data_IF_902938020978
#
_entry.id   IF_902938020978
#
_cell.length_a   1.000
_cell.length_b   1.000
_cell.length_c   1.000
_cell.angle_alpha   90.00
_cell.angle_beta   90.00
_cell.angle_gamma   90.00
#
_symmetry.space_group_name_H-M   'P 1'
#
loop_
_entity.id
_entity.type
_entity.pdbx_description
1 polymer ?
#
# COMPACT_ATOMS: atom_id res chain seq x y z
N UNK A 1 -48.05 9.87 -2.56
CA UNK A 1 -48.82 8.07 -2.90
C UNK A 1 -48.22 7.59 -1.45
N UNK A 2 -48.89 6.20 -1.73
CA UNK A 2 -48.26 5.42 -0.85
C UNK A 2 -47.74 4.28 -0.63
N UNK A 3 -46.45 4.38 -0.18
CA UNK A 3 -45.48 3.21 -0.50
C UNK A 3 -45.57 2.06 0.53
N UNK A 4 -45.48 1.00 0.27
CA UNK A 4 -45.31 0.16 1.25
C UNK A 4 -43.60 -0.04 1.36
N UNK A 5 -43.08 -0.39 2.59
CA UNK A 5 -41.50 -0.65 3.20
C UNK A 5 -41.53 -1.92 3.89
N UNK A 6 -41.13 -3.05 3.24
CA UNK A 6 -40.86 -4.46 4.14
C UNK A 6 -39.64 -5.13 4.37
N UNK A 7 -39.77 -5.47 5.83
CA UNK A 7 -38.43 -5.52 6.70
C UNK A 7 -38.80 -7.44 6.54
N UNK A 8 -37.77 -8.00 5.73
CA UNK A 8 -37.70 -9.07 6.02
C UNK A 8 -36.67 -9.84 7.01
N UNK A 9 -36.74 -11.31 7.32
CA UNK A 9 -36.09 -12.11 8.18
C UNK A 9 -35.91 -11.55 9.50
N UNK A 10 -35.05 -11.53 10.46
CA UNK A 10 -34.91 -10.66 11.58
C UNK A 10 -35.60 -9.71 12.20
N UNK A 11 -35.32 -8.73 10.96
CA UNK A 11 -35.70 -7.41 10.80
C UNK A 11 -37.55 -7.14 11.21
N UNK A 12 -38.01 -7.97 9.75
CA UNK A 12 -39.85 -8.32 9.94
C UNK A 12 -40.34 -8.48 11.62
N UNK A 13 -39.16 -9.58 12.38
CA UNK A 13 -39.72 -10.26 13.66
C UNK A 13 -39.51 -9.07 14.63
N UNK A 14 -38.54 -8.42 14.63
CA UNK A 14 -38.50 -7.27 15.90
C UNK A 14 -39.43 -5.91 15.03
N UNK A 15 -39.44 -5.60 14.38
CA UNK A 15 -40.11 -4.20 14.05
C UNK A 15 -41.46 -4.02 13.24
N UNK A 16 -41.65 -5.37 12.75
CA UNK A 16 -42.90 -5.70 12.02
C UNK A 16 -42.60 -5.81 10.60
N UNK A 17 -43.22 -6.37 9.72
CA UNK A 17 -42.81 -7.10 8.12
C UNK A 17 -43.20 -5.71 7.79
N UNK A 18 -44.28 -5.27 7.42
CA UNK A 18 -44.70 -4.38 6.73
C UNK A 18 -45.05 -3.18 7.84
N UNK A 19 -44.42 -2.02 6.95
CA UNK A 19 -44.97 -0.27 7.10
C UNK A 19 -45.13 -0.15 6.13
N UNK A 20 -46.37 0.97 6.19
CA UNK A 20 -46.98 1.98 5.24
C UNK A 20 -46.46 3.10 5.57
N UNK A 21 -46.21 3.76 4.67
CA UNK A 21 -45.68 5.34 4.54
C UNK A 21 -46.28 6.06 3.15
N UNK A 22 -46.99 7.26 3.37
CA UNK A 22 -47.65 7.87 2.78
C UNK A 22 -45.91 9.55 2.19
N UNK A 23 -46.20 9.40 0.90
CA UNK A 23 -45.35 10.94 0.19
C UNK A 23 -44.07 10.88 0.57
N UNK A 24 -43.45 9.15 -0.07
CA UNK A 24 -42.41 9.24 0.32
C UNK A 24 -41.50 9.60 -0.74
N UNK A 25 -40.17 10.59 -0.55
CA UNK A 25 -39.57 11.16 -1.71
C UNK A 25 -38.75 9.99 -2.39
N UNK A 26 -37.74 9.45 -1.31
CA UNK A 26 -36.48 9.01 -1.54
C UNK A 26 -36.56 7.41 -0.55
N UNK A 27 -35.68 6.54 -0.84
CA UNK A 27 -35.48 5.49 -0.49
C UNK A 27 -34.26 6.15 1.03
N UNK A 28 -34.06 7.24 1.29
CA UNK A 28 -33.26 7.36 2.27
C UNK A 28 -34.37 8.17 3.22
N UNK A 29 -35.77 8.50 2.52
CA UNK A 29 -36.61 9.30 3.64
C UNK A 29 -37.46 7.94 4.11
N UNK A 30 -37.25 6.84 3.46
CA UNK A 30 -38.26 5.24 4.41
C UNK A 30 -37.52 4.92 5.34
N UNK A 31 -36.00 4.98 5.48
CA UNK A 31 -35.16 4.34 6.47
C UNK A 31 -35.29 5.48 6.99
N UNK A 32 -34.84 6.62 7.00
CA UNK A 32 -35.48 7.89 8.18
C UNK A 32 -36.89 7.65 9.09
N UNK A 33 -37.80 7.91 8.44
CA UNK A 33 -38.98 6.98 9.09
C UNK A 33 -39.08 6.48 10.08
N UNK A 34 -38.35 4.93 9.49
CA UNK A 34 -38.03 3.78 10.27
C UNK A 34 -37.82 4.01 11.37
N UNK A 35 -36.52 4.79 11.27
CA UNK A 35 -35.40 5.13 12.50
C UNK A 35 -36.12 5.85 13.38
N UNK A 36 -37.25 6.97 13.14
CA UNK A 36 -37.95 7.88 14.02
C UNK A 36 -38.98 6.58 14.42
N UNK A 37 -39.83 6.10 13.94
CA UNK A 37 -40.91 5.29 14.70
C UNK A 37 -40.12 4.36 15.50
N UNK A 38 -38.83 3.62 15.23
CA UNK A 38 -38.15 2.76 16.19
C UNK A 38 -36.70 3.29 15.99
N UNK A 39 -36.58 3.87 17.38
CA UNK A 39 -35.36 4.52 17.77
C UNK A 39 -34.27 3.67 17.94
N UNK A 40 -34.72 1.90 18.86
CA UNK A 40 -33.96 0.55 18.90
C UNK A 40 -33.05 0.58 17.39
N UNK A 41 -34.22 0.73 16.16
CA UNK A 41 -33.93 0.06 14.58
C UNK A 41 -32.35 1.02 14.46
N UNK A 42 -32.60 2.01 14.81
CA UNK A 42 -31.09 2.84 14.49
C UNK A 42 -30.00 2.51 14.75
N UNK A 43 -30.08 2.20 16.50
CA UNK A 43 -28.68 1.33 17.21
C UNK A 43 -28.80 0.25 16.81
N UNK A 44 -29.24 -0.79 16.16
CA UNK A 44 -29.39 -1.78 15.51
C UNK A 44 -28.47 -1.96 14.02
N UNK A 45 -29.09 -0.77 13.44
CA UNK A 45 -28.16 -0.75 11.72
C UNK A 45 -26.95 0.32 12.31
N UNK A 46 -26.66 0.69 13.38
CA UNK A 46 -25.08 0.95 13.74
C UNK A 46 -24.30 -0.05 14.03
N UNK A 47 -24.88 -0.70 14.80
CA UNK A 47 -24.23 -1.81 15.99
C UNK A 47 -23.67 -3.36 14.80
N UNK A 48 -24.76 -2.99 13.42
CA UNK A 48 -24.61 -4.12 13.03
C UNK A 48 -23.19 -4.79 12.20
N UNK A 49 -22.27 -3.91 11.86
CA UNK A 49 -21.30 -3.93 11.61
C UNK A 49 -20.00 -5.02 12.39
N UNK A 50 -20.41 -5.01 13.64
CA UNK A 50 -20.31 -5.95 14.72
C UNK A 50 -20.19 -6.52 14.83
N UNK A 51 -21.59 -7.39 13.61
CA UNK A 51 -21.98 -9.05 14.06
C UNK A 51 -21.85 -9.52 12.40
N UNK A 52 -21.51 -8.35 11.59
CA UNK A 52 -20.80 -8.47 10.51
C UNK A 52 -22.03 -8.83 9.66
N UNK A 53 -23.44 -8.18 9.81
CA UNK A 53 -25.03 -7.88 8.89
C UNK A 53 -24.49 -6.49 8.61
N UNK A 54 -24.79 -7.04 7.52
CA UNK A 54 -25.03 -6.22 6.08
C UNK A 54 -26.42 -5.97 5.59
N UNK A 55 -27.12 -4.67 4.31
CA UNK A 55 -28.29 -4.98 4.00
C UNK A 55 -28.76 -4.73 2.88
N UNK A 56 -29.14 -5.31 2.56
CA UNK A 56 -29.72 -5.82 1.09
C UNK A 56 -31.15 -4.93 0.47
N UNK A 57 -30.54 -3.99 0.07
CA UNK A 57 -32.53 -2.79 0.14
C UNK A 57 -33.09 -3.61 -1.49
N UNK A 58 -33.81 -3.56 -2.23
CA UNK A 58 -34.22 -3.74 -3.17
C UNK A 58 -35.10 -3.23 -3.61
N UNK A 59 -35.71 -2.61 -5.07
CA UNK A 59 -36.92 -2.12 -5.12
C UNK A 59 -37.23 -3.31 -6.78
N UNK A 60 -38.14 -3.78 -6.67
CA UNK A 60 -38.70 -4.78 -8.29
C UNK A 60 -37.81 -5.39 -8.72
N UNK A 61 -37.04 -6.14 -7.52
CA UNK A 61 -35.99 -7.30 -7.75
C UNK A 61 -34.80 -6.78 -8.06
N UNK A 62 -34.21 -5.14 -7.99
CA UNK A 62 -33.40 -4.53 -8.73
C UNK A 62 -32.78 -4.22 -7.05
N UNK A 63 -31.06 -4.24 -7.00
CA UNK A 63 -30.54 -3.94 -5.32
C UNK A 63 -29.99 -2.66 -6.10
N UNK A 64 -30.23 -1.77 -4.73
CA UNK A 64 -30.09 -0.53 -4.53
C UNK A 64 -28.23 -0.44 -4.07
N UNK A 65 -28.01 0.83 -4.80
CA UNK A 65 -26.73 0.95 -4.91
C UNK A 65 -26.78 2.47 -3.67
N UNK A 66 -25.51 2.64 -2.67
CA UNK A 66 -25.53 4.14 -2.14
C UNK A 66 -26.25 5.48 -3.13
N UNK A 67 -25.73 5.28 -3.74
CA UNK A 67 -26.10 6.44 -5.13
C UNK A 67 -27.58 6.75 -5.04
N UNK A 68 -28.11 5.03 -5.13
CA UNK A 68 -29.93 5.51 -5.43
C UNK A 68 -30.53 5.89 -4.60
N UNK A 69 -30.08 6.18 -3.29
CA UNK A 69 -30.87 6.26 -2.22
C UNK A 69 -31.36 7.42 -2.24
N UNK A 70 -30.79 8.32 -3.02
CA UNK A 70 -30.79 10.27 -3.08
C UNK A 70 -31.86 9.88 -4.52
N UNK A 71 -32.35 9.16 -5.09
CA UNK A 71 -32.95 9.03 -6.29
C UNK A 71 -34.55 8.99 -5.99
N UNK A 72 -35.38 9.67 -6.96
CA UNK A 72 -36.45 9.51 -6.17
C UNK A 72 -37.31 8.27 -6.55
N UNK A 73 -38.16 7.97 -5.36
CA UNK A 73 -38.64 6.76 -5.01
C UNK A 73 -40.02 6.43 -5.93
N UNK A 74 -40.10 5.65 -7.28
CA UNK A 74 -41.10 5.48 -7.33
C UNK A 74 -42.18 4.97 -6.80
N UNK A 75 -43.33 4.31 -7.87
CA UNK A 75 -44.57 3.74 -7.31
C UNK A 75 -44.25 1.95 -6.86
N UNK A 76 -43.26 1.75 -6.43
CA UNK A 76 -42.77 0.77 -5.78
C UNK A 76 -42.33 0.62 -4.56
N UNK A 77 -42.75 -0.78 -4.23
CA UNK A 77 -42.13 -1.48 -2.70
C UNK A 77 -40.98 -1.21 -2.42
N UNK A 78 -40.20 -0.96 -1.26
CA UNK A 78 -39.07 -0.96 -0.73
C UNK A 78 -38.47 -2.42 -0.19
N UNK A 79 -37.72 -3.12 0.05
CA UNK A 79 -37.23 -4.68 0.44
C UNK A 79 -35.96 -4.05 1.46
N UNK A 80 -35.78 -4.05 2.42
CA UNK A 80 -34.38 -4.61 3.14
C UNK A 80 -34.47 -5.77 3.97
N UNK A 81 -33.55 -6.22 3.15
CA UNK A 81 -33.27 -7.51 4.26
C UNK A 81 -31.72 -7.75 4.42
N UNK A 82 -31.75 -8.32 6.25
CA UNK A 82 -29.89 -8.31 6.73
C UNK A 82 -30.14 -9.23 5.98
N UNK A 83 -28.72 -9.75 5.54
CA UNK A 83 -27.72 -10.53 4.96
C UNK A 83 -26.43 -10.56 5.52
N UNK A 84 -25.80 -11.70 5.87
CA UNK A 84 -24.47 -12.07 6.30
C UNK A 84 -23.21 -11.31 5.33
N UNK A 85 -22.37 -10.72 5.97
CA UNK A 85 -21.24 -10.43 5.02
C UNK A 85 -20.41 -11.48 4.80
N UNK A 86 -19.81 -11.80 3.84
CA UNK A 86 -19.41 -12.85 3.33
C UNK A 86 -19.94 -14.18 3.14
N UNK A 87 -21.60 -14.35 2.84
CA UNK A 87 -22.00 -14.91 2.45
C UNK A 87 -22.10 -14.84 0.78
N UNK A 88 -21.70 -15.70 0.29
CA UNK A 88 -21.51 -15.45 -0.97
C UNK A 88 -22.30 -15.22 -2.34
N UNK A 89 -23.51 -15.07 -1.89
CA UNK A 89 -24.40 -14.25 -2.65
C UNK A 89 -24.02 -13.22 -3.86
N UNK A 90 -23.91 -12.97 -4.96
CA UNK A 90 -23.57 -11.89 -5.44
C UNK A 90 -24.51 -10.67 -5.68
N UNK A 91 -24.83 -9.68 -5.00
CA UNK A 91 -25.25 -8.63 -4.89
C UNK A 91 -25.13 -7.09 -4.33
N UNK A 92 -25.71 -6.40 -4.77
CA UNK A 92 -25.22 -4.88 -4.36
C UNK A 92 -25.56 -4.74 -2.56
N UNK A 93 -24.70 -4.34 -1.61
CA UNK A 93 -25.13 -4.60 0.15
C UNK A 93 -24.44 -3.65 0.65
N UNK A 94 -25.32 -2.98 1.81
CA UNK A 94 -24.74 -1.47 1.83
C UNK A 94 -25.32 -1.76 3.26
N UNK A 95 -23.97 -0.94 4.05
CA UNK A 95 -23.95 -1.29 5.82
C UNK A 95 -24.81 -0.21 6.66
N UNK A 96 -25.58 -0.71 8.00
CA UNK A 96 -26.57 0.02 8.13
C UNK A 96 -26.44 1.30 8.64
N UNK A 97 -24.91 1.59 9.12
CA UNK A 97 -24.37 2.83 9.32
C UNK A 97 -24.32 3.88 8.48
N UNK A 98 -24.11 3.61 7.02
CA UNK A 98 -24.66 4.43 5.77
C UNK A 98 -25.86 4.87 5.55
N UNK A 99 -26.66 3.64 6.16
CA UNK A 99 -28.20 3.68 5.68
C UNK A 99 -28.77 4.50 6.38
N UNK A 100 -28.42 4.95 7.66
CA UNK A 100 -28.49 6.20 8.88
C UNK A 100 -27.91 7.54 8.13
N UNK A 101 -26.86 7.37 7.78
CA UNK A 101 -25.92 8.14 7.76
C UNK A 101 -26.79 8.99 6.37
N UNK A 102 -27.19 8.39 5.09
CA UNK A 102 -27.82 8.45 4.12
C UNK A 102 -29.25 9.33 4.39
N UNK A 103 -29.87 8.68 5.35
CA UNK A 103 -30.93 9.35 6.30
C UNK A 103 -31.33 10.66 6.63
N UNK A 104 -29.92 10.66 7.23
CA UNK A 104 -29.78 12.25 7.97
C UNK A 104 -29.82 13.34 6.66
N UNK A 105 -28.51 13.22 5.75
CA UNK A 105 -28.42 13.83 4.75
C UNK A 105 -29.49 14.48 3.48
N UNK A 106 -30.44 13.02 3.31
CA UNK A 106 -31.72 13.57 2.48
C UNK A 106 -32.61 14.20 2.82
N UNK A 107 -32.68 15.05 4.38
CA UNK A 107 -33.42 15.88 4.53
C UNK A 107 -32.94 17.61 5.47
N UNK A 108 -33.03 18.23 4.94
CA UNK A 108 -32.51 19.50 5.23
C UNK A 108 -32.94 20.13 6.33
N UNK A 109 -33.37 19.05 7.48
CA UNK A 109 -33.56 19.85 8.66
C UNK A 109 -32.79 18.65 9.41
N UNK A 110 -31.53 19.49 10.63
CA UNK A 110 -30.53 18.84 10.90
C UNK A 110 -31.60 18.01 12.10
N UNK A 111 -31.82 16.91 12.26
CA UNK A 111 -32.52 16.41 13.80
C UNK A 111 -31.19 15.63 14.47
N UNK A 112 -30.74 16.24 15.72
CA UNK A 112 -30.20 15.60 16.39
C UNK A 112 -30.77 14.44 17.09
N UNK A 113 -30.68 12.96 17.20
CA UNK A 113 -30.82 12.40 17.57
C UNK A 113 -29.90 12.26 18.90
N UNK A 114 -30.65 11.62 20.25
CA UNK A 114 -29.68 12.19 21.56
C UNK A 114 -28.86 10.85 21.44
N UNK A 115 -27.91 10.76 20.53
CA UNK A 115 -27.10 9.71 20.43
C UNK A 115 -25.84 10.43 21.88
N UNK A 116 -25.97 10.17 22.67
CA UNK A 116 -25.03 10.41 23.93
C UNK A 116 -24.41 9.59 24.67
N UNK A 117 -24.94 7.86 24.27
CA UNK A 117 -24.58 6.78 24.55
C UNK A 117 -23.58 6.27 23.79
N UNK A 118 -23.28 6.64 22.52
CA UNK A 118 -22.70 5.75 21.75
C UNK A 118 -21.22 6.55 21.32
N UNK A 119 -20.77 7.46 21.88
CA UNK A 119 -19.34 7.31 22.37
C UNK A 119 -19.56 8.72 21.22
N UNK A 120 -20.34 9.36 21.06
CA UNK A 120 -20.32 10.78 20.42
C UNK A 120 -20.14 11.96 21.20
N UNK A 121 -19.91 11.69 22.21
CA UNK A 121 -19.70 13.22 22.99
C UNK A 121 -18.39 13.40 22.93
N UNK A 122 -18.13 14.47 22.59
CA UNK A 122 -16.59 14.83 21.79
C UNK A 122 -16.60 16.12 20.77
N UNK A 123 -18.05 17.04 21.35
CA UNK A 123 -17.63 18.48 20.48
C UNK A 123 -17.45 18.58 19.31
N UNK A 124 -18.98 18.82 18.83
CA UNK A 124 -19.22 19.57 17.38
C UNK A 124 -20.42 19.86 17.54
N UNK A 125 -21.03 20.12 18.64
CA UNK A 125 -22.24 21.43 18.19
C UNK A 125 -22.10 22.03 17.17
N UNK A 126 -23.18 22.25 15.70
CA UNK A 126 -23.32 23.31 14.92
C UNK A 126 -22.65 23.25 13.94
N UNK A 127 -21.33 22.06 13.61
CA UNK A 127 -20.89 22.56 12.38
C UNK A 127 -20.55 21.06 11.60
N UNK A 128 -20.83 20.16 12.21
CA UNK A 128 -20.96 18.67 11.63
C UNK A 128 -22.07 18.00 10.66
N UNK A 129 -22.27 18.69 9.30
CA UNK A 129 -22.89 17.94 8.60
C UNK A 129 -23.00 17.45 7.33
N UNK A 130 -21.29 17.97 7.13
CA UNK A 130 -20.51 16.64 5.84
C UNK A 130 -19.42 16.47 5.97
N UNK A 131 -19.20 16.16 6.86
CA UNK A 131 -17.78 15.98 7.55
C UNK A 131 -17.61 14.64 8.32
N UNK A 132 -18.71 14.13 8.98
CA UNK A 132 -18.76 13.06 9.78
C UNK A 132 -18.70 12.00 8.97
N UNK A 133 -19.86 11.87 8.17
CA UNK A 133 -20.03 11.03 6.75
C UNK A 133 -18.91 10.52 6.00
N UNK A 134 -18.30 11.26 5.76
CA UNK A 134 -17.21 10.82 4.61
C UNK A 134 -15.73 10.30 4.81
N UNK A 135 -15.67 10.47 7.04
CA UNK A 135 -15.06 9.76 7.36
C UNK A 135 -15.12 8.60 8.08
N UNK A 136 -16.12 8.29 8.25
CA UNK A 136 -17.06 7.15 8.49
C UNK A 136 -16.91 6.40 7.43
N UNK A 137 -17.32 6.74 5.81
CA UNK A 137 -17.40 5.95 4.77
C UNK A 137 -15.89 5.80 4.58
N UNK A 138 -14.95 6.30 4.65
CA UNK A 138 -13.58 5.99 4.14
C UNK A 138 -13.20 5.06 4.95
N UNK A 139 -13.40 5.27 6.57
CA UNK A 139 -12.78 4.21 7.31
C UNK A 139 -13.78 2.85 7.58
N UNK A 140 -14.84 2.70 6.60
CA UNK A 140 -15.39 1.29 6.59
C UNK A 140 -15.50 0.68 5.26
N UNK A 141 -15.09 1.44 4.27
CA UNK A 141 -14.40 0.94 2.67
C UNK A 141 -13.07 0.47 2.60
N UNK A 142 -12.23 1.19 3.66
CA UNK A 142 -11.09 0.00 4.10
C UNK A 142 -10.71 -0.78 4.50
N UNK A 143 -12.04 -1.32 5.19
CA UNK A 143 -11.90 -2.63 5.77
C UNK A 143 -13.08 -3.45 4.96
N UNK A 144 -13.56 -3.13 4.81
CA UNK A 144 -14.40 -3.91 3.89
C UNK A 144 -13.99 -5.09 2.62
N UNK A 145 -12.99 -4.03 2.27
CA UNK A 145 -12.26 -5.06 1.22
C UNK A 145 -10.87 -3.81 1.19
N UNK A 146 -9.64 -4.12 1.47
CA UNK A 146 -8.54 -3.46 1.01
C UNK A 146 -8.86 -3.46 -0.21
N UNK A 147 -9.33 -2.09 -0.99
CA UNK A 147 -9.15 -1.69 -2.53
C UNK A 147 -8.10 -1.32 -2.52
N UNK A 148 -6.85 -2.17 -2.87
CA UNK A 148 -5.62 -1.95 -3.34
C UNK A 148 -5.48 -0.33 -4.38
N UNK A 149 -4.92 0.38 -3.03
CA UNK A 149 -4.33 1.94 -3.73
C UNK A 149 -3.96 1.96 -5.66
N UNK A 150 -4.97 1.65 -6.18
CA UNK A 150 -4.28 1.70 -7.41
C UNK A 150 -3.77 3.10 -7.72
N UNK A 151 -2.38 2.92 -7.91
CA UNK A 151 -1.54 4.25 -8.01
C UNK A 151 -1.96 5.19 -8.99
N UNK A 152 -2.43 6.00 -8.55
CA UNK A 152 -3.26 7.70 -9.61
C UNK A 152 -1.95 8.43 -10.15
N UNK A 153 -2.21 7.72 -11.46
CA UNK A 153 -1.29 8.15 -12.28
C UNK A 153 -2.12 10.04 -12.29
N UNK A 154 -1.68 10.53 -11.16
CA UNK A 154 -1.85 12.21 -11.37
C UNK A 154 -0.72 13.04 -11.60
N UNK A 155 -0.06 13.15 -12.61
CA UNK A 155 1.00 14.03 -12.44
C UNK A 155 1.93 13.45 -13.76
N UNK A 156 2.42 14.12 -14.63
CA UNK A 156 3.62 14.19 -15.62
C UNK A 156 4.34 14.13 -15.16
N UNK A 157 4.84 13.19 -14.54
CA UNK A 157 6.31 13.28 -13.48
C UNK A 157 6.84 12.12 -14.34
N UNK A 158 8.39 12.40 -14.26
CA UNK A 158 9.23 10.89 -15.07
C UNK A 158 8.93 10.19 -14.89
N UNK A 159 9.70 8.28 -15.58
CA UNK A 159 9.48 7.80 -15.17
C UNK A 159 9.80 6.88 -14.02
N UNK A 160 9.15 6.54 -12.70
CA UNK A 160 10.22 5.98 -11.69
C UNK A 160 10.79 4.34 -12.01
N UNK A 161 12.38 4.50 -12.43
CA UNK A 161 13.00 3.42 -12.73
C UNK A 161 13.08 2.90 -11.74
N UNK A 162 12.92 1.21 -11.19
CA UNK A 162 12.95 0.78 -9.72
C UNK A 162 12.33 -0.48 -9.76
N UNK A 163 12.34 -1.16 -8.35
CA UNK A 163 10.89 -1.96 -7.85
C UNK A 163 9.97 -1.07 -8.07
N UNK A 164 9.05 -1.92 -8.77
CA UNK A 164 7.47 -1.43 -9.15
C UNK A 164 6.55 -2.08 -7.63
N UNK A 165 7.09 -2.76 -7.07
CA UNK A 165 6.50 -3.04 -5.63
C UNK A 165 6.39 -2.28 -4.90
N UNK A 166 5.23 -1.82 -4.73
CA UNK A 166 4.73 -1.01 -3.74
C UNK A 166 5.04 -1.41 -2.26
N UNK A 167 4.99 -0.25 -1.21
CA UNK A 167 5.47 -1.05 0.12
C UNK A 167 4.32 -2.36 0.33
N UNK A 168 3.13 -2.23 -0.20
CA UNK A 168 2.58 -3.59 0.06
C UNK A 168 3.25 -5.27 -0.71
N UNK A 169 4.22 -4.68 -1.30
CA UNK A 169 4.68 -5.99 -1.98
C UNK A 169 6.03 -6.66 -0.90
N UNK A 170 6.39 -6.17 0.36
CA UNK A 170 7.14 -6.47 1.34
C UNK A 170 6.35 -7.23 2.12
N UNK A 171 6.96 -8.88 2.10
CA UNK A 171 5.78 -8.98 2.99
C UNK A 171 5.99 -8.75 4.93
N UNK A 172 5.39 -8.19 5.20
CA UNK A 172 5.17 -7.40 6.21
C UNK A 172 4.73 -8.63 7.18
N UNK A 173 5.30 -9.43 7.94
CA UNK A 173 5.52 -10.46 8.85
C UNK A 173 4.65 -10.22 10.08
N UNK A 174 4.25 -8.45 10.73
CA UNK A 174 3.44 -8.51 11.46
C UNK A 174 2.08 -8.02 11.39
N UNK A 175 1.60 -8.45 10.17
CA UNK A 175 0.26 -7.82 9.55
C UNK A 175 -0.81 -9.39 9.48
N UNK A 176 -0.29 -9.89 9.60
CA UNK A 176 -1.84 -11.27 9.37
C UNK A 176 -2.55 -11.37 8.38
N UNK A 177 -2.19 -10.42 7.50
CA UNK A 177 -2.99 -10.36 6.13
C UNK A 177 -2.75 -12.06 5.62
N UNK A 178 -3.80 -12.30 5.14
CA UNK A 178 -4.19 -13.73 4.36
C UNK A 178 -4.19 -13.21 2.95
N UNK A 179 -2.90 -13.69 2.00
CA UNK A 179 -3.20 -13.61 0.77
C UNK A 179 -4.76 -13.98 0.23
N UNK A 180 -5.46 -12.99 0.01
CA UNK A 180 -6.96 -13.74 -0.92
C UNK A 180 -6.46 -14.16 -2.50
N UNK A 181 -4.72 -14.04 -2.85
CA UNK A 181 -4.41 -14.41 -4.27
C UNK A 181 -4.22 -15.88 -4.85
N UNK A 182 -4.78 -16.95 -3.51
CA UNK A 182 -5.14 -18.56 -3.38
C UNK A 182 -6.23 -19.10 -3.87
N UNK A 183 -6.39 -19.20 -5.02
CA UNK A 183 -7.10 -20.43 -5.63
C UNK A 183 -6.51 -21.32 -6.46
N UNK A 184 -6.84 -22.32 -6.11
CA UNK A 184 -5.42 -23.33 -6.53
C UNK A 184 -5.48 -23.39 -8.00
N UNK A 185 -4.28 -24.15 -8.59
CA UNK A 185 -4.41 -24.43 -10.63
C UNK A 185 -5.50 -24.11 -10.72
N UNK A 186 -6.65 -23.36 -11.13
CA UNK A 186 -7.78 -22.93 -11.71
C UNK A 186 -7.16 -22.44 -13.14
N UNK A 187 -7.33 -23.38 -14.40
CA UNK A 187 -7.18 -22.55 -15.92
C UNK A 187 -7.76 -20.80 -15.63
N UNK A 188 -7.27 -19.92 -16.24
CA UNK A 188 -7.54 -18.74 -15.80
C UNK A 188 -8.61 -18.63 -17.39
N UNK A 189 -8.31 -19.45 -18.62
CA UNK A 189 -8.78 -19.43 -19.94
C UNK A 189 -9.85 -21.19 -20.20
N UNK A 190 -10.84 -20.98 -20.50
CA UNK A 190 -10.91 -22.39 -21.19
C UNK A 190 -10.49 -22.64 -22.41
N UNK A 191 -10.26 -23.96 -22.90
CA UNK A 191 -9.71 -24.48 -24.14
C UNK A 191 -10.62 -24.08 -25.69
N UNK A 192 -9.72 -22.98 -25.96
CA UNK A 192 -9.74 -22.68 -27.61
C UNK A 192 -9.94 -20.94 -27.22
N UNK A 193 -9.53 -20.66 -26.80
CA UNK A 193 -9.05 -18.56 -26.73
C UNK A 193 -7.96 -18.63 -28.17
N UNK A 194 -8.61 -17.21 -28.48
CA UNK A 194 -7.69 -17.00 -29.74
C UNK A 194 -6.66 -15.91 -28.23
N UNK A 195 -5.39 -15.45 -29.36
CA UNK A 195 -4.50 -15.01 -29.24
C UNK A 195 -4.56 -13.63 -29.75
N UNK A 196 -4.57 -12.38 -29.08
CA UNK A 196 -4.60 -11.27 -30.31
C UNK A 196 -3.11 -10.97 -30.76
N UNK A 197 -2.91 -11.13 -32.68
CA UNK A 197 -1.61 -10.43 -32.33
C UNK A 197 -2.20 -9.31 -33.51
N UNK A 198 -1.67 -8.43 -32.92
CA UNK A 198 -1.45 -6.88 -33.18
C UNK A 198 -0.27 -6.78 -34.50
N UNK A 199 -0.80 -6.32 -34.97
CA UNK A 199 0.32 -4.81 -35.85
C UNK A 199 0.35 -3.94 -35.29
N UNK A 200 1.25 -3.37 -35.18
CA UNK A 200 2.18 -1.96 -34.72
C UNK A 200 2.10 -1.49 -33.18
N UNK A 201 1.75 -0.62 -32.55
CA UNK A 201 2.23 -0.72 -30.94
C UNK A 201 1.01 -0.57 -30.26
N UNK A 202 0.65 -1.27 -29.66
CA UNK A 202 -0.77 -1.40 -29.05
C UNK A 202 -0.41 -2.13 -27.62
N UNK A 203 -0.92 -1.76 -26.47
CA UNK A 203 -1.04 -2.64 -25.03
C UNK A 203 -2.31 -3.35 -25.01
N UNK A 204 -2.13 -4.83 -24.73
CA UNK A 204 -2.92 -6.03 -24.69
C UNK A 204 -3.00 -6.49 -23.94
N UNK A 205 -3.22 -6.80 -22.62
CA UNK A 205 -3.79 -8.21 -21.91
C UNK A 205 -3.43 -9.57 -22.57
N UNK A 206 -2.36 -10.02 -21.76
CA UNK A 206 -1.86 -11.43 -21.93
C UNK A 206 -2.25 -12.96 -20.86
N UNK A 207 -2.42 -13.70 -21.64
CA UNK A 207 -2.99 -15.21 -20.77
C UNK A 207 -1.89 -15.61 -20.03
N UNK A 208 -2.18 -15.97 -18.44
CA UNK A 208 -0.79 -16.77 -17.92
C UNK A 208 -0.69 -18.08 -18.19
N UNK A 209 0.55 -18.58 -18.95
CA UNK A 209 0.39 -19.66 -20.01
C UNK A 209 1.12 -20.84 -18.61
N UNK A 210 2.28 -20.24 -17.66
CA UNK A 210 2.97 -21.50 -16.94
C UNK A 210 3.09 -20.81 -15.47
N UNK A 211 3.12 -21.09 -14.51
CA UNK A 211 3.29 -20.98 -13.10
C UNK A 211 4.53 -21.93 -12.50
N UNK A 212 5.59 -21.95 -12.04
CA UNK A 212 6.29 -22.49 -11.20
C UNK A 212 5.83 -21.96 -10.08
N UNK A 213 5.25 -23.59 -9.11
CA UNK A 213 5.41 -22.95 -7.73
C UNK A 213 5.82 -24.54 -7.16
N UNK A 214 6.48 -23.72 -6.61
CA UNK A 214 7.68 -24.87 -5.70
C UNK A 214 6.86 -24.75 -4.55
N UNK A 215 6.64 -25.92 -3.96
CA UNK A 215 5.94 -26.57 -2.87
C UNK A 215 6.62 -26.96 -1.27
N UNK A 216 6.74 -26.24 -0.61
CA UNK A 216 7.41 -26.54 0.51
C UNK A 216 6.82 -27.59 1.30
N UNK A 217 7.42 -28.50 2.10
CA UNK A 217 6.95 -29.69 2.49
C UNK A 217 5.91 -29.20 4.31
N UNK A 218 4.80 -30.42 4.04
CA UNK A 218 4.24 -30.06 5.34
C UNK A 218 4.75 -30.43 6.98
N UNK A 219 5.46 -31.01 7.12
CA UNK A 219 6.69 -30.95 8.03
C UNK A 219 7.08 -29.60 8.79
N UNK A 220 6.86 -28.46 8.24
CA UNK A 220 7.20 -27.23 8.87
C UNK A 220 5.54 -26.27 8.44
N UNK A 221 4.97 -26.42 9.94
CA UNK A 221 3.47 -26.09 9.72
C UNK A 221 3.21 -24.16 10.12
N UNK A 222 4.31 -23.81 10.16
CA UNK A 222 4.90 -22.75 10.68
C UNK A 222 5.67 -21.68 9.51
N UNK A 223 5.93 -22.19 8.71
CA UNK A 223 6.96 -21.96 7.44
C UNK A 223 7.74 -21.10 8.27
N UNK A 224 8.59 -21.09 9.15
CA UNK A 224 9.72 -20.49 9.80
C UNK A 224 10.78 -20.68 8.87
N UNK A 225 11.02 -19.50 8.14
CA UNK A 225 12.50 -19.19 8.00
C UNK A 225 13.16 -18.72 9.28
N UNK A 226 12.71 -19.21 10.72
CA UNK A 226 13.92 -18.84 11.92
C UNK A 226 15.09 -19.22 11.33
N UNK A 227 15.64 -18.47 9.52
CA UNK A 227 17.06 -18.42 10.04
C UNK A 227 17.69 -17.38 11.30
N UNK A 228 18.64 -18.21 12.01
CA UNK A 228 19.59 -17.47 12.53
C UNK A 228 19.60 -15.90 12.37
N UNK A 229 19.61 -15.16 13.16
CA UNK A 229 19.59 -13.74 12.10
C UNK A 229 21.28 -13.47 11.91
N UNK A 230 21.42 -12.98 10.23
CA UNK A 230 22.76 -13.18 9.54
C UNK A 230 22.45 -12.09 8.68
N UNK A 231 23.87 -11.89 8.52
CA UNK A 231 24.16 -10.87 7.22
C UNK A 231 23.59 -11.53 6.19
N UNK A 232 23.76 -12.54 5.80
CA UNK A 232 22.94 -13.54 4.41
C UNK A 232 22.08 -13.89 4.18
N UNK A 233 20.98 -13.38 5.57
CA UNK A 233 19.10 -13.21 4.90
C UNK A 233 18.89 -11.63 4.66
N UNK A 234 19.90 -10.96 4.45
CA UNK A 234 19.60 -9.51 3.50
C UNK A 234 19.37 -9.72 1.99
N UNK A 235 17.73 -9.56 1.78
CA UNK A 235 17.58 -9.07 0.44
C UNK A 235 16.90 -7.69 0.12
N UNK A 236 17.27 -7.60 -1.31
CA UNK A 236 17.25 -6.39 -1.93
C UNK A 236 16.11 -6.54 -2.98
N UNK A 237 15.19 -6.02 -3.25
CA UNK A 237 13.98 -5.78 -3.76
C UNK A 237 13.59 -7.12 -3.51
N UNK A 238 13.45 -7.97 -2.71
CA UNK A 238 13.01 -9.48 -2.54
C UNK A 238 14.04 -10.15 -2.88
N UNK A 239 15.00 -10.13 -3.73
CA UNK A 239 16.33 -10.81 -4.29
C UNK A 239 17.63 -11.16 -3.04
N UNK A 240 18.05 -12.43 -3.64
CA UNK A 240 19.41 -12.45 -2.50
C UNK A 240 20.34 -11.87 -3.06
N UNK A 241 21.10 -11.09 -2.90
CA UNK A 241 22.59 -10.64 -4.06
C UNK A 241 23.75 -11.55 -3.71
N UNK A 242 24.06 -12.03 -4.38
CA UNK A 242 25.10 -12.87 -4.65
C UNK A 242 26.31 -11.88 -4.37
N UNK A 243 27.73 -12.39 -3.55
CA UNK A 243 28.95 -11.48 -2.79
C UNK A 243 29.66 -11.66 -4.45
N UNK A 244 30.09 -10.82 -5.15
CA UNK A 244 30.73 -10.88 -6.35
C UNK A 244 32.31 -9.68 -6.13
N UNK A 245 31.56 -8.83 -5.26
CA UNK A 245 32.42 -7.08 -4.88
C UNK A 245 33.30 -7.04 -5.94
N UNK A 246 33.16 -6.98 -7.16
CA UNK A 246 34.04 -6.59 -8.35
C UNK A 246 33.29 -6.50 -9.20
N UNK A 247 31.82 -6.97 -9.79
CA UNK A 247 30.72 -5.91 -10.59
C UNK A 247 29.29 -6.19 -10.04
N UNK A 248 28.63 -5.29 -10.69
CA UNK A 248 27.16 -5.53 -10.18
C UNK A 248 26.48 -6.50 -11.14
N UNK A 249 25.58 -7.19 -10.69
CA UNK A 249 24.75 -8.13 -11.73
C UNK A 249 23.16 -7.16 -11.56
N UNK A 250 22.53 -7.36 -12.02
CA UNK A 250 20.65 -7.00 -12.68
C UNK A 250 20.07 -8.17 -11.83
N UNK A 251 19.24 -7.57 -10.90
CA UNK A 251 18.38 -8.25 -10.10
C UNK A 251 17.23 -7.84 -10.67
N UNK A 252 16.27 -8.30 -11.15
CA UNK A 252 15.02 -7.80 -11.40
C UNK A 252 15.01 -5.73 -11.72
N UNK A 253 16.40 -5.53 -12.69
CA UNK A 253 15.78 -4.11 -13.09
C UNK A 253 16.64 -3.31 -12.39
N UNK A 254 17.12 -4.07 -10.93
CA UNK A 254 18.21 -2.93 -9.97
C UNK A 254 19.44 -3.79 -10.19
N UNK A 255 20.72 -2.94 -10.81
CA UNK A 255 21.91 -3.56 -10.66
C UNK A 255 22.62 -3.12 -9.47
N UNK A 256 22.76 -4.35 -8.03
CA UNK A 256 23.47 -4.24 -7.42
C UNK A 256 24.62 -5.79 -6.92
N UNK A 257 25.70 -5.41 -6.22
CA UNK A 257 26.46 -6.20 -5.89
C UNK A 257 26.67 -6.35 -4.27
N UNK A 258 26.62 -7.12 -3.44
CA UNK A 258 27.41 -7.30 -1.94
C UNK A 258 28.61 -7.42 -2.06
N UNK A 259 29.29 -6.34 -0.79
CA UNK A 259 30.91 -6.27 -1.32
C UNK A 259 31.38 -6.64 0.83
N UNK A 260 32.20 -7.64 0.52
CA UNK A 260 32.71 -8.15 2.04
C UNK A 260 33.29 -6.40 2.29
N UNK A 261 33.55 -5.99 4.24
CA UNK A 261 33.92 -4.76 4.65
C UNK A 261 35.15 -5.06 4.48
N UNK A 262 35.99 -6.48 4.44
CA UNK A 262 38.05 -6.04 4.30
C UNK A 262 37.94 -5.76 2.76
N UNK A 263 37.45 -5.90 1.59
CA UNK A 263 37.61 -5.16 0.52
C UNK A 263 37.50 -3.73 0.49
N UNK A 264 39.13 -3.68 0.31
CA UNK A 264 39.14 -2.52 -0.22
C UNK A 264 38.77 -1.60 -0.94
N UNK A 265 37.80 -0.94 -1.66
CA UNK A 265 37.32 -0.41 -3.19
C UNK A 265 38.45 0.95 -2.98
N UNK A 266 39.48 0.87 -3.92
CA UNK A 266 40.33 2.09 -4.22
C UNK A 266 39.45 2.71 -5.03
N UNK A 267 39.44 3.95 -5.31
CA UNK A 267 39.21 5.38 -6.25
C UNK A 267 39.90 4.55 -7.46
N UNK A 268 39.27 4.69 -8.31
CA UNK A 268 40.45 3.91 -9.86
C UNK A 268 40.99 5.32 -10.36
N UNK A 269 42.44 4.88 -11.23
CA UNK A 269 42.81 5.92 -11.51
C UNK A 269 43.17 6.85 -10.88
N UNK A 270 43.17 6.88 -9.43
CA UNK A 270 43.77 8.83 -8.52
C UNK A 270 42.67 9.66 -8.22
N UNK A 271 41.39 9.03 -8.69
CA UNK A 271 40.12 9.88 -8.68
C UNK A 271 39.91 9.67 -7.14
N UNK A 272 38.88 10.41 -6.89
CA UNK A 272 38.21 10.43 -5.11
C UNK A 272 36.72 10.08 -5.31
N UNK A 273 36.44 9.25 -3.92
CA UNK A 273 35.10 9.67 -4.03
C UNK A 273 34.92 10.64 -3.38
N UNK A 274 33.24 11.58 -3.48
CA UNK A 274 33.50 12.26 -3.02
C UNK A 274 32.60 12.81 -1.41
N UNK A 275 31.83 11.72 -0.87
CA UNK A 275 32.07 11.25 0.28
C UNK A 275 32.88 10.17 0.63
N UNK A 276 32.90 9.89 2.15
CA UNK A 276 33.62 9.32 2.88
C UNK A 276 32.86 8.26 3.93
N UNK A 277 31.59 9.64 4.71
CA UNK A 277 30.59 8.70 5.16
C UNK A 277 29.63 9.66 5.55
N UNK A 278 28.21 9.34 4.85
CA UNK A 278 27.35 10.07 5.43
C UNK A 278 26.14 9.16 5.85
N UNK A 279 25.77 9.72 7.29
CA UNK A 279 24.68 8.97 8.48
C UNK A 279 23.05 9.30 7.70
N UNK A 280 22.16 8.20 7.49
CA UNK A 280 20.75 8.48 6.87
C UNK A 280 20.31 8.79 8.38
N UNK A 281 19.59 9.93 8.89
CA UNK A 281 18.24 10.06 9.87
C UNK A 281 17.49 8.91 9.45
N UNK A 282 16.79 7.63 10.06
CA UNK A 282 15.82 6.70 9.28
C UNK A 282 14.80 7.31 10.06
N UNK A 283 14.51 8.34 10.89
CA UNK A 283 13.54 9.10 11.66
C UNK A 283 12.75 9.89 10.55
N UNK A 284 13.14 10.44 9.92
CA UNK A 284 12.22 11.46 9.26
C UNK A 284 12.45 10.78 7.60
N UNK A 285 11.00 11.14 6.99
CA UNK A 285 10.52 10.70 5.30
C UNK A 285 10.93 11.92 4.91
N UNK A 286 11.81 13.36 5.53
CA UNK A 286 11.90 14.46 4.32
C UNK A 286 13.20 13.78 3.70
N UNK A 287 13.53 14.77 2.57
CA UNK A 287 14.60 14.31 1.91
C UNK A 287 16.10 14.74 2.43
N UNK A 288 16.88 13.32 2.49
CA UNK A 288 18.17 14.08 3.09
C UNK A 288 19.49 14.20 2.32
N UNK A 289 19.80 15.43 1.82
CA UNK A 289 21.13 15.29 1.23
C UNK A 289 22.48 14.91 1.94
N UNK A 290 23.12 14.24 1.15
CA UNK A 290 23.84 13.21 1.21
C UNK A 290 25.41 13.77 0.37
N UNK A 291 25.29 14.30 -0.77
CA UNK A 291 26.65 14.94 -1.43
C UNK A 291 26.03 16.27 -1.65
N UNK A 292 26.46 17.23 -1.65
CA UNK A 292 26.40 18.81 -2.29
C UNK A 292 27.48 18.72 -3.65
N UNK A 293 26.97 19.06 -4.72
CA UNK A 293 27.87 19.66 -6.52
C UNK A 293 28.68 18.08 -6.32
N UNK A 294 27.79 17.06 -6.53
CA UNK A 294 28.32 16.12 -6.84
C UNK A 294 28.80 16.23 -8.52
N UNK A 295 30.44 15.77 -8.64
CA UNK A 295 31.17 16.45 -9.57
C UNK A 295 31.60 14.99 -10.12
N UNK A 296 31.27 15.24 -11.53
CA UNK A 296 31.44 13.78 -12.68
C UNK A 296 33.11 13.45 -12.70
N UNK A 297 33.73 14.93 -12.69
CA UNK A 297 34.99 14.46 -13.51
C UNK A 297 36.05 14.24 -12.24
N UNK A 298 35.97 14.97 -11.05
CA UNK A 298 36.41 14.44 -9.48
C UNK A 298 36.32 12.47 -9.04
N UNK A 299 34.92 11.92 -10.13
CA UNK A 299 34.61 11.14 -9.15
C UNK A 299 34.52 9.72 -10.42
N UNK A 300 34.94 9.74 -11.71
CA UNK A 300 34.67 9.56 -12.71
C UNK A 300 34.76 10.33 -13.87
N UNK A 301 34.90 9.78 -15.63
CA UNK A 301 35.24 10.25 -16.74
C UNK A 301 33.31 10.68 -17.13
N UNK A 302 33.37 11.94 -17.39
CA UNK A 302 32.13 12.47 -18.18
C UNK A 302 31.24 11.40 -18.85
N UNK A 303 32.27 10.45 -19.59
CA UNK A 303 31.44 9.69 -20.34
C UNK A 303 30.84 8.47 -20.08
N UNK A 304 31.08 8.36 -18.39
CA UNK A 304 30.23 7.04 -17.43
C UNK A 304 28.75 7.88 -17.36
N UNK A 305 27.63 6.78 -18.27
CA UNK A 305 26.30 6.82 -18.18
C UNK A 305 25.78 6.09 -17.28
N UNK A 306 26.20 5.59 -15.79
CA UNK A 306 26.14 5.43 -14.72
C UNK A 306 26.45 5.65 -13.19
N UNK A 307 26.04 5.82 -12.32
CA UNK A 307 26.20 6.82 -10.92
C UNK A 307 26.13 5.18 -9.74
N UNK A 308 27.46 4.74 -9.00
CA UNK A 308 27.22 4.04 -8.01
C UNK A 308 27.59 4.53 -6.76
N UNK A 309 26.48 4.11 -5.82
CA UNK A 309 26.41 4.84 -5.00
C UNK A 309 26.81 3.45 -3.37
N UNK A 310 27.49 3.26 -2.63
CA UNK A 310 28.04 2.41 -1.46
C UNK A 310 27.41 2.85 -0.44
N UNK A 311 26.00 1.56 0.36
CA UNK A 311 25.80 1.41 1.30
C UNK A 311 26.09 0.56 2.92
N UNK A 312 26.00 1.09 3.64
CA UNK A 312 26.26 -0.16 4.52
C UNK A 312 24.95 -0.28 5.76
N UNK A 313 24.62 -1.62 5.90
CA UNK A 313 23.18 -1.40 6.58
C UNK A 313 23.56 -2.32 7.65
N UNK A 314 23.27 -1.64 9.25
CA UNK A 314 23.69 -2.36 10.30
C UNK A 314 22.39 -2.86 11.23
N UNK A 315 22.08 -4.11 11.29
CA UNK A 315 20.79 -4.43 12.61
C UNK A 315 19.71 -4.17 11.82
N UNK A 316 19.29 -4.17 10.66
CA UNK A 316 17.95 -4.48 10.03
C UNK A 316 17.37 -5.46 10.67
N UNK A 317 15.78 -5.37 11.46
CA UNK A 317 15.36 -6.40 12.08
C UNK A 317 14.09 -5.27 12.51
N UNK A 318 12.76 -6.40 12.86
CA UNK A 318 11.56 -5.52 13.61
C UNK A 318 11.28 -6.72 14.74
N UNK A 319 9.78 -6.21 15.31
CA UNK A 319 9.36 -7.13 16.38
C UNK A 319 8.23 -7.42 16.17
N UNK A 320 7.57 -8.35 16.51
CA UNK A 320 5.97 -8.86 16.36
C UNK A 320 5.09 -8.26 17.08
N UNK A 321 6.18 -7.51 18.16
CA UNK A 321 4.94 -6.57 19.39
C UNK A 321 6.00 -6.00 19.82
N UNK A 322 5.90 -6.13 21.44
CA UNK A 322 6.27 -5.14 22.57
C UNK A 322 7.73 -5.68 22.83
N UNK A 323 8.44 -5.07 24.04
CA UNK A 323 9.87 -5.21 24.04
C UNK A 323 10.03 -6.90 24.91
N UNK A 324 10.97 -7.24 24.15
CA UNK A 324 10.88 -9.09 24.54
C UNK A 324 10.06 -9.86 23.77
N UNK A 325 9.71 -9.50 22.55
CA UNK A 325 8.87 -10.59 21.25
C UNK A 325 9.73 -11.01 20.46
N UNK A 326 9.29 -12.21 19.76
CA UNK A 326 10.20 -12.70 18.68
C UNK A 326 10.63 -11.22 17.85
N UNK A 327 11.69 -11.68 16.92
CA UNK A 327 12.43 -10.66 16.24
C UNK A 327 12.35 -11.43 14.85
N UNK A 328 11.65 -10.27 14.01
CA UNK A 328 11.39 -10.92 12.77
C UNK A 328 12.00 -10.03 11.44
N UNK A 329 12.10 -10.34 10.36
CA UNK A 329 12.04 -9.07 9.40
C UNK A 329 12.39 -8.00 9.37
N UNK A 330 13.11 -7.00 9.82
CA UNK A 330 12.91 -5.18 9.07
C UNK A 330 13.13 -5.29 8.13
N UNK A 331 12.38 -4.31 7.40
CA UNK A 331 12.77 -3.21 5.90
C UNK A 331 12.84 -2.03 6.24
N UNK A 332 13.73 -1.69 5.00
CA UNK A 332 13.72 0.22 4.71
C UNK A 332 13.84 -0.14 3.46
N UNK A 333 12.31 1.02 2.97
CA UNK A 333 12.56 1.37 1.51
C UNK A 333 13.13 2.88 1.72
N UNK A 334 14.19 2.92 0.57
CA UNK A 334 14.14 4.35 0.27
C UNK A 334 14.20 4.87 -0.97
N UNK A 335 13.99 6.41 -1.21
CA UNK A 335 14.64 6.55 -2.68
C UNK A 335 16.02 7.06 -2.90
N UNK A 336 16.74 6.87 -4.06
CA UNK A 336 17.80 8.11 -4.46
C UNK A 336 17.49 8.88 -5.35
N UNK A 337 17.27 9.89 -4.89
CA UNK A 337 16.69 10.96 -5.50
C UNK A 337 18.57 11.90 -6.05
N UNK A 338 18.40 12.35 -7.31
CA UNK A 338 19.33 13.31 -7.95
C UNK A 338 18.95 14.35 -8.43
N UNK A 339 19.24 15.48 -7.75
CA UNK A 339 18.57 17.11 -8.57
C UNK A 339 19.63 17.99 -9.32
N UNK A 340 19.30 18.49 -10.15
CA UNK A 340 20.14 19.68 -10.29
C UNK A 340 20.19 21.23 -9.20
N UNK A 341 21.22 21.44 -8.83
CA UNK A 341 20.90 22.54 -7.82
C UNK A 341 20.67 23.82 -8.66
N UNK A 342 20.49 23.90 -9.92
CA UNK A 342 19.90 25.25 -10.79
C UNK A 342 18.34 25.37 -10.67
N UNK A 343 17.88 23.97 -11.38
CA UNK A 343 16.44 23.99 -12.48
C UNK A 343 15.81 23.11 -11.22
N UNK A 344 16.43 22.23 -9.72
CA UNK A 344 15.62 21.75 -8.72
C UNK A 344 15.16 19.83 -9.99
N UNK A 345 15.32 20.07 -10.79
CA UNK A 345 14.80 19.10 -12.21
C UNK A 345 15.76 17.99 -11.52
N UNK A 346 14.99 16.63 -11.33
CA UNK A 346 14.56 15.48 -10.79
C UNK A 346 15.91 14.85 -11.89
N UNK A 347 16.85 14.36 -12.49
CA UNK A 347 17.43 13.01 -12.88
C UNK A 347 17.74 12.13 -12.40
N UNK A 348 17.32 11.15 -11.71
CA UNK A 348 17.25 10.37 -11.03
C UNK A 348 16.02 9.97 -9.87
N UNK A 349 15.48 9.59 -10.09
CA UNK A 349 14.42 8.43 -9.11
C UNK A 349 14.04 7.24 -8.79
N UNK A 350 14.89 6.66 -8.00
CA UNK A 350 15.21 5.13 -8.04
C UNK A 350 14.78 4.76 -6.53
N UNK A 351 13.93 3.89 -6.72
CA UNK A 351 13.08 3.21 -5.02
C UNK A 351 14.53 1.78 -5.00
N UNK A 352 14.24 1.41 -3.61
CA UNK A 352 14.81 0.52 -3.38
C UNK A 352 14.47 -0.05 -1.70
N UNK A 353 14.26 -1.57 -2.16
CA UNK A 353 13.77 -1.96 -0.56
C UNK A 353 15.01 -2.85 0.03
N UNK A 354 15.60 -3.06 1.14
CA UNK A 354 16.45 -3.80 1.87
C UNK A 354 15.89 -4.32 2.85
N UNK A 355 15.56 -5.58 2.96
CA UNK A 355 15.25 -6.65 4.16
C UNK A 355 15.90 -7.44 4.39
N UNK A 356 15.26 -7.76 5.89
CA UNK A 356 16.13 -9.21 6.55
C UNK A 356 16.33 -9.19 8.02
N UNK A 357 16.53 -10.14 8.77
CA UNK A 357 16.96 -10.16 10.38
C UNK A 357 18.62 -10.13 10.47
N UNK A 358 18.71 -9.19 10.98
CA UNK A 358 20.15 -9.16 11.62
C UNK A 358 20.09 -8.31 12.97
N UNK A 359 21.10 -9.07 13.72
CA UNK A 359 21.42 -8.34 15.21
C UNK A 359 22.18 -6.90 14.89
N UNK A 360 22.12 -6.29 15.66
CA UNK A 360 22.71 -5.08 16.14
C UNK A 360 23.95 -4.68 15.70
N UNK A 361 24.80 -5.85 16.10
CA UNK A 361 26.64 -6.26 15.48
C UNK A 361 26.37 -6.76 13.97
N UNK A 362 25.78 -7.24 13.39
CA UNK A 362 26.24 -7.79 12.09
C UNK A 362 25.83 -6.60 10.72
N UNK A 363 26.82 -6.53 10.02
CA UNK A 363 26.25 -5.32 9.24
C UNK A 363 26.75 -5.99 7.80
N UNK A 364 25.94 -5.38 6.89
CA UNK A 364 26.00 -5.72 5.33
C UNK A 364 26.23 -4.32 4.44
N UNK A 365 26.83 -4.52 3.48
CA UNK A 365 27.31 -3.26 2.63
C UNK A 365 27.10 -3.70 1.20
N UNK A 366 26.61 -3.06 0.23
CA UNK A 366 26.00 -3.06 -0.86
C UNK A 366 26.66 -1.84 -1.83
N UNK A 367 26.54 -1.98 -3.13
CA UNK A 367 27.01 -1.39 -4.21
C UNK A 367 25.97 -1.60 -4.99
N UNK A 368 24.81 -0.15 -5.13
CA UNK A 368 23.70 -0.01 -6.10
C UNK A 368 24.59 0.40 -7.44
N UNK A 369 24.00 0.40 -8.75
CA UNK A 369 24.19 1.21 -9.99
C UNK A 369 23.17 1.59 -10.22
N UNK A 370 22.93 3.21 -10.61
CA UNK A 370 22.11 3.67 -10.95
C UNK A 370 22.36 4.33 -12.67
N UNK A 371 21.85 4.57 -13.34
CA UNK A 371 21.34 5.20 -14.69
C UNK A 371 20.85 6.78 -14.64
N UNK A 372 21.34 7.83 -14.27
CA UNK A 372 20.71 9.02 -13.98
C UNK A 372 20.55 9.60 -15.42
N UNK A 373 19.39 10.49 -16.07
CA UNK A 373 19.09 11.06 -16.86
C UNK A 373 19.99 12.74 -17.30
N UNK A 374 21.02 13.07 -17.97
CA UNK A 374 21.91 13.86 -17.45
C UNK A 374 21.28 14.72 -19.19
N UNK A 375 21.23 15.88 -18.62
CA UNK A 375 21.06 16.96 -19.90
C UNK A 375 22.07 18.13 -19.93
N UNK A 376 22.52 18.67 -18.94
CA UNK A 376 23.47 19.73 -18.65
C UNK A 376 24.37 18.98 -17.91
N UNK A 377 25.82 19.70 -18.19
CA UNK A 377 27.30 20.16 -17.28
C UNK A 377 27.08 20.58 -16.29
N UNK A 378 27.06 19.71 -14.68
CA UNK A 378 27.87 20.19 -13.47
C UNK A 378 27.11 20.92 -12.86
N UNK A 379 26.78 20.91 -11.34
CA UNK A 379 26.89 19.50 -10.49
C UNK A 379 25.62 19.27 -9.93
N UNK A 380 25.40 18.10 -9.46
CA UNK A 380 24.11 17.57 -8.86
C UNK A 380 24.28 17.40 -7.32
N UNK A 381 22.86 17.23 -7.04
CA UNK A 381 22.46 17.33 -5.21
C UNK A 381 22.19 15.49 -5.57
N UNK A 382 22.67 15.23 -4.53
CA UNK A 382 22.41 13.59 -4.34
C UNK A 382 21.85 13.64 -3.10
N UNK A 383 20.29 13.01 -2.75
CA UNK A 383 19.75 12.86 -1.70
C UNK A 383 18.71 11.25 -1.70
N UNK A 384 19.15 11.03 -0.54
CA UNK A 384 18.26 9.74 -0.16
C UNK A 384 17.11 10.47 0.69
N UNK A 385 15.88 9.68 0.50
CA UNK A 385 14.57 9.93 1.28
C UNK A 385 14.21 9.02 1.73
N UNK A 386 14.03 8.36 2.93
CA UNK A 386 12.95 7.36 3.65
C UNK A 386 11.55 7.54 3.14
N UNK A 387 11.49 6.37 2.07
CA UNK A 387 9.68 5.89 2.12
C UNK A 387 8.76 5.46 3.37
N UNK A 388 9.23 3.95 3.15
CA UNK A 388 8.93 3.15 4.34
C UNK A 388 9.89 2.70 4.98
N UNK A 389 9.43 2.34 6.47
CA UNK A 389 10.17 0.96 7.19
C UNK A 389 9.36 0.41 8.39
N UNK A 390 10.04 -0.68 8.09
CA UNK A 390 9.52 -1.24 10.18
C UNK A 390 10.62 -2.19 10.02
N UNK A 391 10.84 -1.50 11.86
CA UNK A 391 11.93 -1.66 12.39
C UNK A 391 12.04 -1.63 14.08
N UNK A 392 12.46 -2.24 14.65
CA UNK A 392 12.53 -2.26 16.10
C UNK A 392 12.62 -0.60 16.75
N UNK A 393 13.59 -0.26 16.58
CA UNK A 393 13.82 1.06 17.07
C UNK A 393 15.34 1.68 15.83
N UNK A 394 14.38 3.02 14.94
CA UNK A 394 15.26 3.36 14.39
C UNK A 394 17.20 4.11 15.01
N UNK A 395 17.12 3.99 16.46
CA UNK A 395 18.34 3.88 17.05
C UNK A 395 19.17 2.68 17.00
N UNK A 396 18.47 2.13 17.32
CA UNK A 396 19.75 0.51 16.77
C UNK A 396 20.02 -0.28 15.53
N UNK A 397 19.19 0.50 14.23
CA UNK A 397 19.80 0.12 12.75
C UNK A 397 20.11 1.41 12.58
N UNK A 398 21.70 1.48 11.74
CA UNK A 398 22.00 2.23 10.83
C UNK A 398 21.80 1.93 9.56
N UNK A 399 21.88 3.43 9.12
CA UNK A 399 21.98 3.28 7.84
C UNK A 399 23.29 4.51 7.15
N UNK A 400 24.14 4.14 6.42
CA UNK A 400 25.17 4.75 5.86
C UNK A 400 25.41 4.95 4.21
N UNK A 401 25.25 5.99 3.68
CA UNK A 401 26.18 6.58 2.47
C UNK A 401 27.51 6.00 2.37
N UNK A 402 28.33 5.50 2.05
CA UNK A 402 30.03 5.82 2.66
C UNK A 402 30.69 6.15 1.11
N UNK A 403 30.38 5.76 -0.18
CA UNK A 403 30.58 6.45 -1.36
C UNK A 403 30.12 6.76 -2.37
N UNK A 404 30.34 7.54 -3.26
CA UNK A 404 29.45 7.82 -4.02
C UNK A 404 30.23 8.49 -5.96
N UNK A 405 30.17 7.72 -6.41
CA UNK A 405 31.16 8.12 -7.61
C UNK A 405 30.90 7.25 -8.61
N UNK A 406 31.64 7.43 -10.13
CA UNK A 406 31.14 6.63 -11.32
C UNK A 406 32.22 5.24 -11.05
N UNK A 407 33.22 5.48 -11.02
CA UNK A 407 34.00 4.38 -10.98
C UNK A 407 34.68 3.61 -9.92
N UNK A 408 33.79 2.48 -9.11
CA UNK A 408 33.94 1.55 -8.23
C UNK A 408 34.53 0.64 -8.38
N UNK A 409 34.84 -0.01 -9.75
CA UNK A 409 35.68 -1.27 -10.13
C UNK A 409 36.96 -1.32 -11.00
N UNK A 410 37.67 -2.13 -10.65
CA UNK A 410 38.70 -2.20 -11.54
C UNK A 410 38.25 -2.70 -12.89
N UNK A 411 38.88 -2.41 -13.95
CA UNK A 411 38.22 -2.43 -15.47
C UNK A 411 37.52 -3.72 -15.66
N UNK A 412 36.05 -3.17 -16.79
CA UNK A 412 35.98 -3.69 -17.61
C UNK A 412 34.87 -2.72 -18.31
N UNK A 413 34.90 -2.44 -19.21
CA UNK A 413 33.29 -1.76 -19.93
C UNK A 413 32.80 -2.84 -20.19
N UNK A 414 31.66 -2.30 -19.39
CA UNK A 414 30.33 -3.40 -18.98
C UNK A 414 29.89 -3.22 -20.88
#
# INVERSE_FOLDING_TARGET
>A
MQHKVLLLDELGEKWGKTHVYHNLRTPADAIKLLCINYPDFAEYLATSHEKGIVYKVTQVNIDLEESDFLLPLGQHDLVITPVISGSGKAGKFIAGAIMIGIGIASGGTTFSFGLSGIGFSGGIGAAVGNIGIALAMRGVSEMLAPQQSTPTMGGFDVGQGGFLGGPSSVQRGADGQQSYAYRGAANTVGIGKTIPLVYGKAMVGGHLISTDIKVVDESDKLGITFVPPSPNTVRVNGNIIKQDGSRTSNYEGTRVTRVSFGKKIKAYQGRKFQIDKSAINLATTAKQKVCDDFDIDNSGEMNESHMNMMFDFHGIRDRVGGTGSTIIDGFITFAVIVEEPQTESTVLHQRITVQGLMKSTHRVRYIFRFQPVFRDEHPFNVFIQIIDKELINTSSVKMFVRRIGYRFFKGGRA
#
